data_IF_216749436678
#
_entry.id   IF_216749436678
#
_cell.length_a   1.000
_cell.length_b   1.000
_cell.length_c   1.000
_cell.angle_alpha   90.00
_cell.angle_beta   90.00
_cell.angle_gamma   90.00
#
_symmetry.space_group_name_H-M   'P 1'
#
loop_
_entity.id
_entity.type
_entity.pdbx_description
1 polymer ?
#
# COMPACT_ATOMS: atom_id res chain seq x y z
N UNK A 1 -14.23 -23.77 -10.65
CA UNK A 1 -14.52 -21.98 -10.81
C UNK A 1 -13.21 -21.09 -10.41
N UNK A 2 -12.36 -20.96 -11.86
CA UNK A 2 -11.21 -20.20 -11.51
C UNK A 2 -11.65 -19.02 -10.47
N UNK A 3 -11.28 -18.57 -9.11
CA UNK A 3 -11.45 -17.00 -8.49
C UNK A 3 -11.01 -16.09 -9.44
N UNK A 4 -11.93 -14.90 -10.02
CA UNK A 4 -11.43 -13.90 -10.55
C UNK A 4 -10.15 -12.83 -9.46
N UNK A 5 -8.52 -13.23 -10.28
CA UNK A 5 -7.85 -12.13 -9.08
C UNK A 5 -7.96 -10.79 -9.41
N UNK A 6 -8.54 -9.90 -8.41
CA UNK A 6 -7.80 -8.14 -8.47
C UNK A 6 -6.40 -8.21 -8.62
N UNK A 7 -5.99 -7.00 -9.21
CA UNK A 7 -4.91 -6.50 -8.80
C UNK A 7 -4.74 -4.84 -8.58
N UNK A 8 -4.47 -4.86 -7.42
CA UNK A 8 -3.89 -3.11 -6.86
C UNK A 8 -2.93 -2.91 -7.20
N UNK A 9 -2.78 -1.61 -6.95
CA UNK A 9 -1.23 -0.60 -7.05
C UNK A 9 -1.58 0.00 -5.54
N UNK A 10 -0.56 -0.45 -4.61
CA UNK A 10 -0.29 0.33 -3.60
C UNK A 10 0.64 1.24 -3.77
N UNK A 11 0.81 2.90 -4.13
CA UNK A 11 1.47 3.55 -4.40
C UNK A 11 1.59 5.09 -3.48
N UNK A 12 1.88 5.14 -1.88
CA UNK A 12 1.64 5.63 -0.92
C UNK A 12 2.91 7.47 -1.55
N UNK A 13 2.55 8.36 -0.99
CA UNK A 13 3.09 9.42 -1.14
C UNK A 13 4.02 9.84 0.21
N UNK A 14 5.14 8.85 -0.31
CA UNK A 14 6.17 8.85 1.51
C UNK A 14 6.87 10.07 0.92
N UNK A 15 6.73 10.87 2.20
CA UNK A 15 7.40 12.32 2.02
C UNK A 15 8.93 12.45 2.27
N UNK A 16 9.88 12.87 1.38
CA UNK A 16 11.07 12.41 1.21
C UNK A 16 11.34 13.82 1.59
N UNK A 17 12.00 13.78 2.95
CA UNK A 17 12.36 15.16 3.89
C UNK A 17 14.13 15.24 3.49
N UNK A 18 14.76 15.92 2.81
CA UNK A 18 16.17 16.13 2.49
C UNK A 18 16.82 16.85 3.50
N UNK A 19 16.44 16.72 4.64
CA UNK A 19 17.50 16.11 5.85
C UNK A 19 16.68 15.17 7.09
N UNK A 20 18.09 14.32 7.57
CA UNK A 20 17.83 13.05 8.50
C UNK A 20 16.87 12.08 7.64
N UNK A 21 16.19 12.51 7.08
CA UNK A 21 15.11 11.36 6.35
C UNK A 21 14.48 10.57 4.92
N UNK A 22 15.80 10.62 4.40
CA UNK A 22 16.22 9.07 3.58
C UNK A 22 15.78 7.87 4.02
N UNK A 23 15.65 8.09 5.48
CA UNK A 23 15.54 6.97 6.85
C UNK A 23 13.89 6.70 6.59
N UNK A 24 13.16 7.71 5.85
CA UNK A 24 11.56 7.67 6.51
C UNK A 24 11.17 6.59 5.27
N UNK A 25 11.80 6.94 4.07
CA UNK A 25 11.44 6.05 2.94
C UNK A 25 11.73 4.95 3.01
N UNK A 26 13.62 4.40 3.60
CA UNK A 26 13.98 3.36 3.62
C UNK A 26 13.23 2.29 4.60
N UNK A 27 12.58 2.66 5.65
CA UNK A 27 12.17 1.94 7.17
C UNK A 27 10.80 1.73 6.57
N UNK A 28 9.92 2.23 5.90
CA UNK A 28 8.93 2.37 5.10
C UNK A 28 8.96 1.13 4.26
N UNK A 29 9.93 1.04 3.33
CA UNK A 29 10.35 -0.15 2.48
C UNK A 29 10.61 -1.42 3.60
N UNK A 30 11.29 -1.12 4.43
CA UNK A 30 11.80 -1.91 5.32
C UNK A 30 10.56 -2.55 6.32
N UNK A 31 9.57 -2.08 6.51
CA UNK A 31 8.39 -2.43 7.00
C UNK A 31 7.48 -3.32 6.54
N UNK A 32 7.33 -2.54 5.28
CA UNK A 32 6.65 -3.55 4.02
C UNK A 32 7.04 -4.61 3.98
N UNK A 33 8.52 -5.42 3.53
CA UNK A 33 8.99 -6.26 3.36
C UNK A 33 9.22 -7.35 4.28
N UNK A 34 9.62 -6.62 5.73
CA UNK A 34 9.38 -7.39 6.80
C UNK A 34 8.39 -8.00 7.38
N UNK A 35 7.44 -6.90 7.57
CA UNK A 35 6.17 -7.57 8.07
C UNK A 35 5.30 -8.08 7.22
N UNK A 36 5.49 -8.11 5.99
CA UNK A 36 4.37 -8.44 4.78
C UNK A 36 3.38 -7.57 4.19
N UNK A 37 3.33 -6.81 4.43
CA UNK A 37 2.44 -5.86 4.61
C UNK A 37 1.71 -4.66 3.26
N UNK A 38 0.88 -4.26 2.95
CA UNK A 38 0.53 -3.17 2.04
C UNK A 38 -0.16 -2.21 2.98
N UNK A 39 0.08 -1.17 2.91
CA UNK A 39 -0.08 0.43 3.97
C UNK A 39 -1.02 0.94 3.17
N UNK A 40 -1.28 1.38 3.43
CA UNK A 40 -2.18 2.72 2.61
C UNK A 40 -2.34 3.45 3.83
N UNK A 41 -1.87 5.00 3.14
CA UNK A 41 -1.87 6.24 4.19
C UNK A 41 -3.28 6.63 4.23
N UNK A 42 -4.36 6.54 3.67
CA UNK A 42 -5.30 6.81 3.79
C UNK A 42 -6.53 6.32 5.51
N UNK A 43 -7.40 6.81 6.07
CA UNK A 43 -7.95 6.03 6.83
C UNK A 43 -8.82 4.81 6.46
N UNK A 44 -9.89 3.80 6.70
CA UNK A 44 -10.44 3.21 6.23
C UNK A 44 -12.10 4.04 6.12
N UNK A 45 -12.39 5.26 6.63
CA UNK A 45 -13.32 5.86 7.03
C UNK A 45 -12.72 7.36 6.39
N UNK A 46 -11.67 7.10 5.52
CA UNK A 46 -11.54 8.89 4.53
C UNK A 46 -12.03 8.86 3.39
N UNK A 47 -13.13 9.47 3.85
CA UNK A 47 -14.03 10.02 2.32
C UNK A 47 -13.71 11.11 1.87
N UNK A 48 -13.05 12.18 2.47
CA UNK A 48 -12.59 13.53 2.05
C UNK A 48 -11.92 13.62 0.95
N UNK A 49 -10.68 12.60 0.83
CA UNK A 49 -10.00 12.95 -0.27
C UNK A 49 -10.00 11.78 -1.86
N UNK A 50 -10.12 12.95 -2.19
CA UNK A 50 -10.17 12.38 -4.18
C UNK A 50 -11.09 11.48 -4.37
N UNK A 51 -11.66 10.44 -4.05
CA UNK A 51 -12.29 9.23 -4.34
C UNK A 51 -12.61 7.74 -3.30
N UNK A 52 -12.29 8.80 -1.85
CA UNK A 52 -12.72 7.46 -0.83
C UNK A 52 -11.82 6.71 -1.21
N UNK A 53 -10.68 6.60 -1.41
CA UNK A 53 -9.45 5.76 -1.09
C UNK A 53 -9.26 4.70 -0.43
N UNK A 54 -9.23 5.37 0.99
CA UNK A 54 -9.51 4.65 2.01
C UNK A 54 -10.29 3.63 1.93
N UNK A 55 -11.86 3.67 2.34
CA UNK A 55 -12.92 3.34 2.36
C UNK A 55 -12.97 2.03 1.23
N UNK A 56 -12.36 2.55 -0.17
CA UNK A 56 -12.40 1.62 -1.06
C UNK A 56 -11.75 0.21 -1.22
N UNK A 57 -10.12 0.86 -0.85
CA UNK A 57 -9.05 -0.25 -0.08
C UNK A 57 -9.49 -1.22 0.70
N UNK A 58 -9.99 -0.47 2.10
CA UNK A 58 -10.29 -1.34 3.09
C UNK A 58 -11.74 -2.15 2.90
N UNK A 59 -12.71 -2.37 2.32
CA UNK A 59 -13.40 -2.75 1.69
C UNK A 59 -13.56 -3.80 0.39
N UNK A 60 -12.69 -3.46 -0.33
CA UNK A 60 -12.68 -3.98 -1.73
C UNK A 60 -11.74 -4.76 -2.13
N UNK A 61 -9.98 -4.36 -1.47
CA UNK A 61 -8.95 -5.20 -1.59
C UNK A 61 -9.41 -7.14 -0.65
N UNK A 62 -9.22 -8.28 -1.39
CA UNK A 62 -9.87 -9.75 -0.53
C UNK A 62 -8.48 -10.48 -0.69
N UNK A 63 -8.70 -11.68 0.17
CA UNK A 63 -7.58 -12.83 -0.14
C UNK A 63 -7.82 -13.37 -1.38
N UNK A 64 -6.54 -13.31 -1.85
CA UNK A 64 -6.45 -14.06 -3.08
C UNK A 64 -5.87 -12.85 -4.42
N UNK A 65 -6.30 -11.53 -3.74
CA UNK A 65 -5.94 -10.42 -5.07
C UNK A 65 -4.33 -10.38 -4.78
N UNK A 66 -3.97 -9.71 -5.96
CA UNK A 66 -2.50 -9.38 -6.35
C UNK A 66 -2.21 -8.03 -5.57
N UNK A 67 -1.77 -7.79 -4.93
CA UNK A 67 -0.60 -6.20 -4.84
C UNK A 67 0.18 -5.75 -4.73
N UNK A 68 0.31 -4.86 -5.90
CA UNK A 68 1.70 -4.02 -6.58
C UNK A 68 2.24 -2.98 -5.08
N UNK A 69 2.96 -3.07 -4.70
CA UNK A 69 3.22 -1.52 -3.73
C UNK A 69 4.53 -0.76 -4.36
N UNK A 70 4.66 0.11 -4.74
CA UNK A 70 5.47 0.52 -6.18
C UNK A 70 5.32 2.29 -5.25
N UNK A 71 6.01 3.05 -5.67
CA UNK A 71 6.31 4.12 -5.97
C UNK A 71 6.66 5.29 -7.02
N UNK A 72 6.54 6.53 -7.24
CA UNK A 72 6.98 7.29 -8.22
C UNK A 72 7.97 8.40 -7.17
N UNK A 73 9.55 8.00 -7.87
CA UNK A 73 10.77 9.08 -7.38
C UNK A 73 10.92 9.77 -8.38
N UNK A 74 10.87 11.17 -8.59
CA UNK A 74 11.74 12.13 -9.60
C UNK A 74 10.97 11.61 -10.68
N UNK A 75 10.04 10.97 -11.33
CA UNK A 75 9.53 10.37 -12.28
C UNK A 75 10.12 9.14 -12.68
N UNK A 76 11.13 8.46 -12.08
CA UNK A 76 11.80 6.99 -11.96
C UNK A 76 10.47 6.20 -11.14
N UNK A 77 9.55 5.01 -11.72
CA UNK A 77 8.95 4.55 -10.97
C UNK A 77 9.74 3.08 -10.20
N UNK A 78 9.48 2.75 -9.16
CA UNK A 78 10.22 1.62 -8.07
C UNK A 78 9.16 1.15 -7.34
N UNK A 79 9.40 -0.21 -7.87
CA UNK A 79 8.79 -1.25 -7.43
C UNK A 79 9.20 -2.16 -6.16
N UNK A 80 8.54 -1.71 -5.17
CA UNK A 80 9.02 -2.32 -3.34
C UNK A 80 8.29 -3.85 -3.22
N UNK A 81 7.58 -4.03 -3.52
CA UNK A 81 6.97 -5.50 -3.47
C UNK A 81 5.93 -5.91 -4.69
N UNK A 82 6.06 -7.10 -4.38
CA UNK A 82 4.74 -7.75 -5.34
C UNK A 82 4.32 -9.11 -4.33
N UNK A 83 3.16 -9.22 -4.00
CA UNK A 83 2.56 -10.03 -3.12
C UNK A 83 0.95 -10.77 -3.34
N UNK A 84 0.46 -11.72 -2.84
CA UNK A 84 -0.95 -11.94 -3.19
C UNK A 84 -1.28 -11.71 -1.49
N UNK A 85 -3.00 -11.58 -1.42
CA UNK A 85 -3.30 -10.84 -0.12
C UNK A 85 -3.84 -12.23 0.48
N UNK A 86 -3.31 -12.67 1.65
CA UNK A 86 -3.37 -13.81 2.23
C UNK A 86 -4.17 -13.37 3.73
N UNK A 87 -4.90 -12.24 4.09
CA UNK A 87 -5.37 -12.35 5.29
C UNK A 87 -6.13 -11.14 4.52
N UNK A 88 -7.56 -10.93 5.54
CA UNK A 88 -7.91 -9.45 4.89
C UNK A 88 -7.94 -8.52 5.88
N UNK A 89 -8.71 -7.05 6.03
CA UNK A 89 -7.81 -6.30 6.09
C UNK A 89 -7.86 -6.13 8.07
N UNK A 90 -6.57 -6.07 8.60
CA UNK A 90 -6.13 -5.90 9.81
C UNK A 90 -6.21 -4.93 10.56
N UNK A 91 -6.94 -4.41 11.67
CA UNK A 91 -7.33 -3.34 12.18
C UNK A 91 -6.49 -3.73 13.58
N UNK A 92 -5.68 -2.89 13.98
CA UNK A 92 -5.08 -2.36 15.28
C UNK A 92 -6.33 -2.36 16.07
N UNK A 93 -5.99 -3.23 17.13
CA UNK A 93 -6.77 -3.23 18.73
C UNK A 93 -6.61 -2.97 19.66
#
# INVERSE_FOLDING_TARGET
MATLRRYWVVSPNVKEDKTKEQRSVERWKQAILRDRVAIMGWAPDDHDHGHAVGPKFANEVKNGDIVLVARKKWREPEVVAVGVVSSDLKREG
#
